data_IF_186773168637
#
_entry.id   IF_186773168637
#
_cell.length_a   1.000
_cell.length_b   1.000
_cell.length_c   1.000
_cell.angle_alpha   90.00
_cell.angle_beta   90.00
_cell.angle_gamma   90.00
#
_symmetry.space_group_name_H-M   'P 1'
#
loop_
_entity.id
_entity.type
_entity.pdbx_description
1 polymer ?
#
# COMPACT_ATOMS: atom_id res chain seq x y z
N UNK A 1 24.55 -0.74 17.20
CA UNK A 1 22.81 -0.74 17.39
C UNK A 1 22.19 -2.06 16.41
N UNK A 2 21.89 -2.84 16.91
CA UNK A 2 21.23 -3.87 16.30
C UNK A 2 19.60 -3.95 15.93
N UNK A 3 19.46 -3.31 14.99
CA UNK A 3 18.21 -2.98 14.35
C UNK A 3 17.73 -4.51 13.87
N UNK A 4 17.11 -5.21 14.61
CA UNK A 4 16.16 -6.49 14.86
C UNK A 4 15.11 -6.44 13.59
N UNK A 5 15.47 -6.15 12.63
CA UNK A 5 14.32 -5.83 11.38
C UNK A 5 13.62 -7.20 10.93
N UNK A 6 12.31 -7.46 10.94
CA UNK A 6 11.60 -8.42 10.25
C UNK A 6 11.48 -8.59 9.04
N UNK A 7 12.34 -8.52 8.07
CA UNK A 7 12.10 -8.13 7.06
C UNK A 7 11.26 -8.87 6.18
N UNK A 8 10.68 -10.29 6.54
CA UNK A 8 9.87 -10.99 6.16
C UNK A 8 8.48 -10.89 6.49
N UNK A 9 7.74 -9.78 7.63
CA UNK A 9 6.85 -9.83 7.41
C UNK A 9 6.25 -8.18 7.34
N UNK A 10 7.47 -7.69 7.28
CA UNK A 10 7.19 -6.11 6.21
C UNK A 10 7.20 -6.42 4.66
N UNK A 11 7.87 -7.45 4.00
CA UNK A 11 7.31 -7.61 2.56
C UNK A 11 6.25 -8.27 2.48
N UNK A 12 6.00 -9.08 3.48
CA UNK A 12 4.22 -10.07 3.43
C UNK A 12 3.17 -8.61 3.53
N UNK A 13 3.11 -7.68 4.80
CA UNK A 13 2.53 -7.11 5.01
C UNK A 13 2.41 -5.71 4.11
N UNK A 14 3.14 -5.12 3.38
CA UNK A 14 3.69 -4.71 2.08
C UNK A 14 2.87 -5.06 1.05
N UNK A 15 2.99 -6.44 0.77
CA UNK A 15 2.06 -7.00 -1.10
C UNK A 15 0.53 -6.69 -0.63
N UNK A 16 0.44 -7.12 0.85
CA UNK A 16 -1.25 -7.13 1.38
C UNK A 16 -1.57 -5.76 1.01
N UNK A 17 -1.13 -4.77 1.81
CA UNK A 17 -1.14 -3.44 1.11
C UNK A 17 -2.17 -3.25 -0.03
N UNK A 18 -0.64 -3.52 -0.78
CA UNK A 18 -0.13 -3.10 -2.01
C UNK A 18 -1.64 -4.06 -3.15
N UNK A 19 -1.85 -5.39 -2.72
CA UNK A 19 -2.83 -6.19 -3.43
C UNK A 19 -4.29 -5.06 -2.78
N UNK A 20 -4.86 -5.01 -1.52
CA UNK A 20 -5.72 -4.52 -1.27
C UNK A 20 -6.13 -3.51 -1.99
N UNK A 21 -5.06 -2.33 -2.25
CA UNK A 21 -5.27 -1.30 -2.82
C UNK A 21 -5.76 -1.42 -4.20
N UNK A 22 -5.06 -2.51 -4.97
CA UNK A 22 -5.51 -2.73 -6.27
C UNK A 22 -7.20 -3.68 -6.42
N UNK A 23 -7.38 -4.06 -5.65
CA UNK A 23 -8.34 -4.67 -5.25
C UNK A 23 -9.85 -3.83 -4.87
N UNK A 24 -9.61 -2.98 -3.96
CA UNK A 24 -10.17 -2.05 -4.16
C UNK A 24 -10.49 -0.87 -5.45
N UNK A 25 -9.95 -0.59 -6.09
CA UNK A 25 -9.63 0.35 -7.42
C UNK A 25 -10.33 -0.39 -8.44
N UNK A 26 -10.06 -1.88 -8.44
CA UNK A 26 -10.75 -2.68 -8.87
C UNK A 26 -12.60 -3.26 -8.76
N UNK A 27 -12.62 -3.04 -7.18
CA UNK A 27 -14.00 -2.46 -7.05
C UNK A 27 -14.63 -1.74 -7.08
N UNK A 28 -13.90 -0.17 -6.80
CA UNK A 28 -14.70 0.93 -7.47
C UNK A 28 -15.30 1.25 -8.70
N UNK A 29 -14.06 0.33 -9.57
CA UNK A 29 -13.89 0.73 -10.83
C UNK A 29 -15.34 -0.10 -11.75
N UNK A 30 -15.42 -1.67 -11.44
CA UNK A 30 -16.85 -2.32 -11.13
C UNK A 30 -18.28 -1.62 -11.05
N UNK A 31 -18.26 -0.87 -9.59
CA UNK A 31 -19.15 -0.12 -9.30
C UNK A 31 -19.45 1.14 -9.88
N UNK A 32 -18.54 1.68 -10.61
CA UNK A 32 -18.53 2.70 -11.85
C UNK A 32 -19.27 2.61 -13.14
N UNK A 33 -18.98 1.19 -13.46
CA UNK A 33 -19.37 0.59 -14.61
C UNK A 33 -20.80 0.26 -14.46
N UNK A 34 -21.80 -0.48 -13.56
CA UNK A 34 -22.72 -0.64 -13.62
C UNK A 34 -23.18 -0.11 -13.18
N UNK A 35 -22.82 1.62 -12.95
CA UNK A 35 -23.72 2.92 -12.07
C UNK A 35 -23.94 3.60 -13.69
N UNK A 36 -22.98 3.09 -14.44
CA UNK A 36 -23.64 3.99 -15.64
C UNK A 36 -24.25 3.14 -17.05
N UNK A 37 -23.96 1.53 -16.66
CA UNK A 37 -25.09 0.93 -17.66
C UNK A 37 -26.25 0.99 -16.83
N UNK A 38 -26.98 0.46 -15.86
CA UNK A 38 -28.10 0.63 -15.34
C UNK A 38 -28.53 1.09 -14.08
N UNK A 39 -29.09 2.64 -14.63
CA UNK A 39 -29.81 3.86 -13.12
C UNK A 39 -30.86 2.71 -12.73
N UNK A 40 -31.18 2.24 -12.83
CA UNK A 40 -32.54 1.25 -11.71
C UNK A 40 -31.67 0.30 -10.63
N UNK A 41 -30.46 0.37 -10.88
CA UNK A 41 -29.89 -0.07 -9.42
C UNK A 41 -29.18 1.38 -9.04
N UNK A 42 -29.80 2.26 -8.79
CA UNK A 42 -29.10 2.77 -7.61
C UNK A 42 -29.18 2.56 -6.33
N UNK A 43 -29.28 1.86 -5.95
CA UNK A 43 -29.51 1.33 -4.83
C UNK A 43 -28.03 0.23 -4.69
N UNK A 44 -27.70 -0.42 -5.37
CA UNK A 44 -26.36 -1.12 -5.63
C UNK A 44 -25.49 -0.77 -5.81
N UNK A 45 -25.65 1.11 -6.42
CA UNK A 45 -24.52 1.93 -6.48
C UNK A 45 -24.09 2.45 -5.37
N UNK A 46 -24.83 2.84 -4.21
CA UNK A 46 -25.09 3.62 -3.43
C UNK A 46 -23.98 2.21 -2.32
N UNK A 47 -24.27 1.08 -2.33
CA UNK A 47 -23.95 -0.44 -1.70
C UNK A 47 -22.56 -0.16 -2.42
N UNK A 48 -22.19 -0.36 -3.55
CA UNK A 48 -20.77 -0.71 -4.10
C UNK A 48 -19.95 0.43 -3.15
N UNK A 49 -20.72 1.93 -3.57
CA UNK A 49 -20.09 2.86 -3.32
C UNK A 49 -19.57 2.73 -1.21
N UNK A 50 -20.27 2.33 -0.74
CA UNK A 50 -19.87 1.99 0.66
C UNK A 50 -19.11 0.85 1.17
N UNK A 51 -19.23 -0.18 -0.02
CA UNK A 51 -18.06 -0.94 0.03
C UNK A 51 -16.73 -0.39 -0.40
N UNK A 52 -16.67 0.45 -1.51
CA UNK A 52 -15.15 0.79 -1.77
C UNK A 52 -14.93 1.86 -1.31
N UNK A 53 -15.71 2.26 -0.36
CA UNK A 53 -15.16 3.19 0.98
C UNK A 53 -14.41 2.66 1.93
N UNK A 54 -15.31 1.42 2.40
CA UNK A 54 -14.86 0.66 3.62
C UNK A 54 -13.56 -0.50 2.91
N UNK A 55 -13.11 -0.06 1.63
CA UNK A 55 -11.84 -1.00 1.10
C UNK A 55 -10.94 -0.09 1.10
N UNK A 56 -10.97 1.15 0.72
CA UNK A 56 -10.28 2.30 0.67
C UNK A 56 -9.51 2.25 1.92
N UNK A 57 -10.47 2.50 3.14
CA UNK A 57 -10.34 2.72 4.42
C UNK A 57 -9.02 1.45 5.06
N UNK A 58 -9.21 0.72 4.63
CA UNK A 58 -8.48 -0.97 4.84
C UNK A 58 -7.06 -0.81 3.78
N UNK A 59 -7.21 -0.54 2.90
CA UNK A 59 -5.96 -0.56 1.81
C UNK A 59 -4.84 0.83 2.04
N UNK A 60 -5.64 1.84 2.29
CA UNK A 60 -4.96 2.72 3.50
C UNK A 60 -4.23 2.37 4.32
N UNK A 61 -5.07 1.87 5.53
CA UNK A 61 -4.33 1.47 6.65
C UNK A 61 -3.07 0.51 6.69
N UNK A 62 -2.98 -0.69 5.49
CA UNK A 62 -1.88 -1.07 5.05
C UNK A 62 -0.80 -0.42 4.63
N UNK A 63 -1.55 -0.01 3.36
CA UNK A 63 0.08 0.95 3.01
C UNK A 63 0.83 2.23 3.55
N UNK A 64 -0.56 2.72 4.41
CA UNK A 64 0.30 3.91 5.51
C UNK A 64 1.37 3.02 6.50
N UNK A 65 0.93 1.65 7.15
CA UNK A 65 1.61 1.20 7.90
C UNK A 65 2.95 -0.02 7.47
N UNK A 66 2.92 -0.65 6.55
CA UNK A 66 3.85 -1.05 6.19
C UNK A 66 4.82 -0.40 4.57
N UNK A 67 3.56 0.11 3.77
CA UNK A 67 4.42 0.64 2.00
C UNK A 67 5.28 1.71 2.24
N UNK A 68 5.11 2.45 2.96
CA UNK A 68 5.78 3.68 3.45
C UNK A 68 7.42 3.82 3.58
N UNK A 69 8.09 4.25 2.89
CA UNK A 69 9.67 3.79 3.20
C UNK A 69 10.07 5.35 2.67
N UNK A 70 10.99 6.13 3.39
CA UNK A 70 11.82 5.70 4.03
C UNK A 70 11.17 5.58 5.64
N UNK A 71 10.96 4.22 5.89
CA UNK A 71 10.66 4.59 7.65
C UNK A 71 11.91 5.22 8.23
N UNK A 72 11.55 5.90 9.71
CA UNK A 72 12.30 6.53 10.40
C UNK A 72 13.55 5.49 10.51
N UNK A 73 13.31 4.23 10.66
CA UNK A 73 14.48 3.44 10.79
C UNK A 73 15.37 3.31 9.74
N UNK A 74 15.26 3.86 9.05
CA UNK A 74 15.66 3.78 7.19
C UNK A 74 16.62 5.21 7.05
N UNK A 75 15.67 6.39 7.96
CA UNK A 75 16.33 7.68 7.71
C UNK A 75 17.62 7.68 8.71
N UNK A 76 17.36 6.85 9.87
CA UNK A 76 18.96 6.86 10.33
C UNK A 76 19.79 6.18 10.04
N UNK A 77 19.60 4.85 9.17
CA UNK A 77 20.78 4.34 8.82
C UNK A 77 21.27 4.88 7.41
N UNK A 78 20.17 6.04 6.38
CA UNK A 78 20.98 6.56 5.71
C UNK A 78 21.43 7.73 6.23
N UNK A 79 21.66 8.68 7.57
CA UNK A 79 22.16 9.59 7.87
C UNK A 79 23.39 8.90 8.77
N UNK A 80 23.30 8.12 8.94
CA UNK A 80 24.47 7.32 9.99
C UNK A 80 25.77 6.65 8.80
N UNK A 81 25.39 6.75 7.70
CA UNK A 81 26.13 5.95 6.64
C UNK A 81 26.09 7.23 5.00
N UNK A 82 27.21 7.92 5.08
CA UNK A 82 26.98 8.36 3.98
C UNK A 82 27.16 7.53 2.75
N UNK A 83 25.94 8.24 1.56
CA UNK A 83 26.25 7.29 0.64
C UNK A 83 27.08 6.87 -0.29
N UNK A 84 28.27 7.76 -0.26
CA UNK A 84 29.23 7.48 -0.84
C UNK A 84 30.15 6.37 -0.43
N UNK A 85 29.61 6.11 0.85
CA UNK A 85 30.66 4.08 0.99
C UNK A 85 30.10 2.98 0.44
N UNK A 86 28.96 3.28 -0.08
CA UNK A 86 27.86 1.94 -0.98
C UNK A 86 29.00 1.93 -1.98
N UNK A 87 29.63 2.86 -3.23
CA UNK A 87 29.88 2.73 -4.16
C UNK A 87 31.18 2.17 -4.31
N UNK A 88 32.06 1.65 -3.07
CA UNK A 88 32.87 1.14 -2.79
C UNK A 88 33.30 -0.31 -2.84
N UNK A 89 31.90 -0.85 -2.47
CA UNK A 89 31.84 -2.26 -1.87
C UNK A 89 31.28 -3.40 -2.97
N UNK A 90 31.09 -2.42 -4.15
CA UNK A 90 30.20 -2.91 -4.82
C UNK A 90 31.11 -3.08 -6.63
N UNK A 91 32.70 -3.00 -6.43
CA UNK A 91 33.50 -3.38 -7.88
C UNK A 91 34.40 -4.82 -7.58
N UNK A 92 34.53 -5.57 -8.34
CA UNK A 92 34.24 -6.78 -8.39
C UNK A 92 36.02 -6.97 -7.82
#
# INVERSE_FOLDING_TARGET
MKIIRNEKLIKRNGRIGQYTSLGALAVLGIGMYISFQKPDLFFYSIGALIIGFMMTQVGMYFTNRWGRTPRPDEQLKASVIPASSLKIKSMP
#
